data_IF_875739410718
#
_entry.id   IF_875739410718
#
_cell.length_a   1.000
_cell.length_b   1.000
_cell.length_c   1.000
_cell.angle_alpha   90.00
_cell.angle_beta   90.00
_cell.angle_gamma   90.00
#
_symmetry.space_group_name_H-M   'P 1'
#
loop_
_entity.id
_entity.type
_entity.pdbx_description
1 polymer ?
#
# COMPACT_ATOMS: atom_id res chain seq x y z
N UNK A 1 12.45 -12.05 4.80
CA UNK A 1 11.16 -10.70 5.13
C UNK A 1 10.76 -10.19 4.39
N UNK A 2 10.90 -10.00 3.13
CA UNK A 2 9.83 -9.78 1.69
C UNK A 2 9.24 -10.69 2.00
N UNK A 3 8.44 -11.25 2.25
CA UNK A 3 7.62 -12.45 2.12
C UNK A 3 6.33 -11.74 3.34
N UNK A 4 7.15 -11.53 4.66
CA UNK A 4 5.98 -11.21 5.61
C UNK A 4 5.45 -9.85 4.77
N UNK A 5 5.83 -8.79 4.28
CA UNK A 5 4.97 -7.79 3.54
C UNK A 5 4.22 -8.34 3.03
N UNK A 6 4.69 -9.26 1.96
CA UNK A 6 3.04 -9.46 1.08
C UNK A 6 2.56 -9.76 1.89
N UNK A 7 2.52 -11.16 2.80
CA UNK A 7 1.90 -11.88 3.97
C UNK A 7 0.70 -10.74 4.18
N UNK A 8 1.63 -9.73 5.10
CA UNK A 8 0.67 -9.24 5.56
C UNK A 8 -0.54 -8.22 4.59
N UNK A 9 -0.07 -7.68 3.46
CA UNK A 9 -0.82 -7.28 2.48
C UNK A 9 -2.17 -8.53 2.64
N UNK A 10 -1.95 -9.41 1.97
CA UNK A 10 -2.96 -10.60 2.19
C UNK A 10 -4.04 -10.27 3.26
N UNK A 11 -3.33 -10.59 4.49
CA UNK A 11 -3.64 -10.86 5.45
C UNK A 11 -4.90 -9.69 5.83
N UNK A 12 -4.39 -8.23 5.82
CA UNK A 12 -5.17 -7.49 5.91
C UNK A 12 -6.62 -7.02 4.76
N UNK A 13 -5.90 -7.67 3.73
CA UNK A 13 -7.08 -7.69 2.68
C UNK A 13 -8.19 -8.39 2.98
N UNK A 14 -7.80 -9.43 3.12
CA UNK A 14 -8.67 -10.58 3.96
C UNK A 14 -9.80 -10.04 4.69
N UNK A 15 -8.93 -9.55 5.88
CA UNK A 15 -9.77 -9.23 7.41
C UNK A 15 -10.00 -7.70 6.83
N UNK A 16 -10.10 -6.83 6.16
CA UNK A 16 -10.80 -5.88 5.42
C UNK A 16 -12.09 -6.49 5.01
N UNK A 17 -12.01 -7.23 4.19
CA UNK A 17 -13.03 -7.73 3.65
C UNK A 17 -14.50 -8.91 4.49
N UNK A 18 -13.61 -9.59 5.38
CA UNK A 18 -14.78 -9.30 6.83
C UNK A 18 -15.21 -8.21 7.23
N UNK A 19 -14.59 -7.57 7.33
CA UNK A 19 -15.46 -6.46 7.84
C UNK A 19 -16.56 -5.83 7.34
N UNK A 20 -16.01 -5.32 5.70
CA UNK A 20 -17.02 -5.03 5.07
C UNK A 20 -17.78 -6.12 4.73
N UNK A 21 -18.17 -7.30 4.67
CA UNK A 21 -19.28 -8.00 4.97
C UNK A 21 -19.99 -8.35 6.28
N UNK A 22 -19.46 -7.41 7.10
CA UNK A 22 -20.26 -7.83 8.44
C UNK A 22 -21.16 -6.10 8.59
N UNK A 23 -20.24 -5.64 8.01
CA UNK A 23 -20.93 -4.23 8.59
C UNK A 23 -21.71 -3.07 7.06
N UNK A 24 -20.99 -3.57 5.78
CA UNK A 24 -21.76 -3.32 4.65
C UNK A 24 -21.15 -1.67 4.38
N UNK A 25 -20.20 -1.44 4.90
CA UNK A 25 -19.74 -0.02 4.85
C UNK A 25 -19.24 -0.24 3.57
N UNK A 26 -19.32 1.07 2.81
CA UNK A 26 -19.44 1.73 1.34
C UNK A 26 -17.94 2.17 1.41
N UNK A 27 -17.19 2.69 2.39
CA UNK A 27 -16.02 3.27 2.50
C UNK A 27 -15.31 1.96 2.74
N UNK A 28 -15.13 0.98 3.17
CA UNK A 28 -14.16 -0.11 3.47
C UNK A 28 -13.69 -0.24 1.90
N UNK A 29 -14.69 -0.52 1.08
CA UNK A 29 -14.56 -0.89 -0.49
C UNK A 29 -13.58 0.19 -1.04
N UNK A 30 -13.67 1.21 -0.88
CA UNK A 30 -12.09 2.07 -1.53
C UNK A 30 -11.09 1.86 -0.60
N UNK A 31 -11.24 1.71 0.55
CA UNK A 31 -9.75 1.18 1.04
C UNK A 31 -9.29 0.19 0.65
N UNK A 32 -10.14 -0.78 0.26
CA UNK A 32 -9.58 -2.38 -0.38
C UNK A 32 -9.16 -2.23 -1.76
N UNK A 33 -9.88 -1.23 -1.87
CA UNK A 33 -9.47 -1.05 -3.73
C UNK A 33 -8.25 -0.34 -3.40
N UNK A 34 -7.82 0.75 -2.75
CA UNK A 34 -6.37 1.35 -2.58
C UNK A 34 -5.36 0.63 -2.67
N UNK A 35 -5.61 -0.36 -1.42
CA UNK A 35 -4.51 -1.08 -0.75
C UNK A 35 -4.33 -2.18 -2.08
N UNK A 36 -5.07 -3.03 -2.86
CA UNK A 36 -4.49 -3.66 -4.16
C UNK A 36 -4.09 -3.22 -4.66
N UNK A 37 -4.54 -1.56 -5.35
CA UNK A 37 -3.56 -0.63 -5.98
C UNK A 37 -1.80 -0.84 -5.80
N UNK A 38 -1.92 -0.40 -4.56
CA UNK A 38 -0.64 -0.01 -3.93
C UNK A 38 -0.12 -1.31 -4.02
N UNK A 39 -0.61 -2.81 -3.60
CA UNK A 39 0.17 -3.99 -3.66
C UNK A 39 0.85 -4.50 -4.72
N UNK A 40 0.25 -4.13 -6.14
CA UNK A 40 0.49 -4.26 -7.12
C UNK A 40 1.60 -3.38 -7.71
N UNK A 41 1.71 -2.13 -7.51
CA UNK A 41 2.51 -0.92 -7.54
C UNK A 41 4.16 -1.40 -7.01
N UNK A 42 3.98 -1.93 -5.57
CA UNK A 42 5.27 -2.48 -4.53
C UNK A 42 5.47 -3.22 -5.42
N UNK A 43 4.77 -4.54 -5.80
CA UNK A 43 5.41 -5.68 -6.85
C UNK A 43 6.05 -4.90 -7.56
N UNK A 44 5.75 -4.33 -8.68
CA UNK A 44 6.45 -3.55 -9.86
C UNK A 44 7.49 -2.85 -9.63
N UNK A 45 7.82 -2.56 -8.67
CA UNK A 45 8.78 -1.69 -8.53
C UNK A 45 9.79 -2.28 -7.45
N UNK A 46 9.51 -3.51 -7.44
CA UNK A 46 10.29 -4.03 -6.44
C UNK A 46 10.80 -5.09 -7.71
N UNK A 47 10.08 -5.75 -9.16
CA UNK A 47 10.66 -6.05 -9.90
C UNK A 47 11.61 -5.08 -11.18
N UNK A 48 11.33 -3.80 -11.01
CA UNK A 48 11.97 -2.99 -11.58
C UNK A 48 13.57 -2.41 -10.89
N UNK A 49 13.72 -2.63 -9.47
CA UNK A 49 14.89 -2.71 -9.01
C UNK A 49 15.80 -3.83 -9.05
N UNK A 50 14.92 -5.40 -9.15
CA UNK A 50 15.23 -6.56 -9.60
C UNK A 50 16.39 -6.45 -11.10
N UNK A 51 15.28 -5.88 -11.90
CA UNK A 51 16.09 -6.07 -13.62
C UNK A 51 17.01 -4.49 -13.48
N UNK A 52 18.10 -4.15 -13.01
CA UNK A 52 18.72 -3.43 -12.99
C UNK A 52 19.23 -2.93 -14.43
N UNK A 53 19.63 -4.19 -15.16
CA UNK A 53 20.05 -4.33 -16.65
C UNK A 53 18.66 -3.58 -17.47
N UNK A 54 17.60 -3.19 -17.29
CA UNK A 54 16.85 -2.66 -18.06
C UNK A 54 16.74 -1.13 -17.52
N UNK A 55 17.10 -0.74 -16.61
CA UNK A 55 17.39 0.69 -15.95
C UNK A 55 17.37 1.97 -17.12
N UNK A 56 18.07 1.42 -18.33
CA UNK A 56 17.61 2.54 -19.26
C UNK A 56 16.46 2.65 -19.79
N UNK A 57 15.30 1.28 -20.19
CA UNK A 57 14.25 1.57 -20.44
C UNK A 57 13.23 2.63 -19.19
N UNK A 58 13.46 1.80 -18.29
CA UNK A 58 12.97 2.82 -17.16
C UNK A 58 13.24 4.31 -16.96
N UNK A 59 14.11 4.87 -17.61
CA UNK A 59 14.93 6.09 -17.55
C UNK A 59 13.88 6.92 -18.32
N UNK A 60 14.19 5.96 -19.94
CA UNK A 60 12.95 6.60 -20.77
C UNK A 60 11.73 6.74 -20.16
N UNK A 61 11.00 6.14 -19.46
CA UNK A 61 9.63 6.46 -19.15
C UNK A 61 9.55 6.95 -17.60
N UNK A 62 10.31 8.08 -17.54
CA UNK A 62 10.75 8.75 -16.44
C UNK A 62 9.19 9.65 -16.18
N UNK A 63 8.97 10.21 -17.20
CA UNK A 63 7.81 11.62 -16.81
C UNK A 63 6.94 10.65 -16.24
N UNK A 64 6.40 9.72 -17.14
CA UNK A 64 4.98 8.82 -16.01
C UNK A 64 5.47 7.90 -14.79
N UNK A 65 6.61 7.68 -14.61
CA UNK A 65 6.97 7.05 -13.64
C UNK A 65 7.00 7.88 -12.46
N UNK A 66 7.44 9.01 -12.57
CA UNK A 66 7.43 9.90 -11.43
C UNK A 66 6.16 10.79 -10.99
N UNK A 67 5.12 10.47 -12.16
CA UNK A 67 4.09 11.01 -12.17
C UNK A 67 3.21 10.02 -11.10
N UNK A 68 3.55 8.89 -11.39
CA UNK A 68 2.58 7.66 -10.83
C UNK A 68 3.21 7.32 -9.36
N UNK A 69 4.57 7.81 -8.94
CA UNK A 69 4.97 7.90 -8.15
C UNK A 69 4.60 9.11 -6.77
N UNK A 70 4.57 10.18 -7.44
CA UNK A 70 3.72 11.35 -6.70
C UNK A 70 2.73 10.54 -6.52
N UNK A 71 1.30 9.92 -7.42
CA UNK A 71 -0.06 10.01 -7.21
C UNK A 71 0.21 9.09 -6.45
N UNK A 72 0.87 7.84 -5.83
CA UNK A 72 1.08 6.35 -4.75
C UNK A 72 1.48 7.33 -3.93
N UNK A 73 2.32 8.53 -3.55
CA UNK A 73 2.72 8.69 -2.27
C UNK A 73 1.80 9.66 -1.60
N UNK A 74 0.30 10.43 -2.38
CA UNK A 74 -0.84 10.68 -2.13
C UNK A 74 -1.23 9.98 -1.46
N UNK A 75 -1.56 9.22 -2.22
CA UNK A 75 -2.68 7.48 -2.06
C UNK A 75 -1.94 7.06 -0.37
N UNK A 76 -0.84 6.94 -0.42
CA UNK A 76 -0.15 6.28 0.94
C UNK A 76 -0.89 7.24 1.47
N UNK A 77 -0.74 8.27 1.73
CA UNK A 77 -1.01 9.04 2.68
C UNK A 77 -2.68 9.57 2.94
N UNK A 78 -3.36 9.17 2.02
CA UNK A 78 -4.50 9.42 2.26
C UNK A 78 -4.90 8.18 2.79
N UNK A 79 -4.57 6.80 2.64
CA UNK A 79 -5.16 5.86 3.43
C UNK A 79 -4.16 6.32 4.69
N UNK A 80 -3.45 6.68 4.89
CA UNK A 80 -2.81 6.69 6.81
C UNK A 80 -3.53 7.38 7.21
N UNK A 81 -4.38 8.43 7.02
CA UNK A 81 -5.22 9.26 7.28
C UNK A 81 -6.80 8.55 7.75
N UNK A 82 -6.95 7.81 6.12
CA UNK A 82 -8.36 7.40 6.53
C UNK A 82 -8.06 6.29 7.86
N UNK A 83 -6.84 5.12 7.77
CA UNK A 83 -7.01 4.46 8.57
C UNK A 83 -6.68 4.94 10.14
N UNK A 84 -5.86 6.04 10.38
CA UNK A 84 -5.71 6.83 11.69
C UNK A 84 -7.14 7.24 12.16
N UNK A 85 -7.89 7.23 11.07
CA UNK A 85 -9.50 8.05 11.50
C UNK A 85 -10.36 7.12 12.10
N UNK A 86 -10.47 5.76 11.72
CA UNK A 86 -10.93 4.81 11.79
C UNK A 86 -10.81 3.97 13.03
N UNK A 87 -9.32 3.86 13.36
CA UNK A 87 -8.67 3.69 14.38
C UNK A 87 -9.45 4.54 16.33
N UNK A 88 -9.82 5.78 15.91
CA UNK A 88 -10.36 6.80 16.85
C UNK A 88 -11.70 6.72 17.12
N UNK A 89 -12.10 6.02 15.97
CA UNK A 89 -13.79 5.83 15.99
C UNK A 89 -14.23 4.40 16.45
N UNK A 90 -13.64 3.26 15.78
CA UNK A 90 -13.80 1.91 15.86
C UNK A 90 -13.95 1.32 17.58
N UNK A 91 -14.40 0.41 17.96
CA UNK A 91 -14.32 0.04 19.45
C UNK A 91 -14.15 -1.43 19.20
N UNK A 92 -14.85 -2.13 17.93
CA UNK A 92 -14.31 -3.63 17.85
C UNK A 92 -12.90 -3.74 18.14
N UNK A 93 -12.49 -4.78 18.72
CA UNK A 93 -10.97 -5.25 18.85
C UNK A 93 -10.40 -5.82 17.35
N UNK A 94 -11.13 -6.74 16.82
CA UNK A 94 -11.26 -7.08 15.35
C UNK A 94 -10.56 -5.88 14.92
N UNK A 95 -11.52 -4.54 14.80
CA UNK A 95 -10.71 -3.63 13.62
C UNK A 95 -10.08 -3.04 14.10
N UNK A 96 -9.88 -2.95 15.65
CA UNK A 96 -8.58 -1.92 16.05
C UNK A 96 -7.74 -2.72 15.61
N UNK A 97 -7.09 -3.79 15.77
CA UNK A 97 -5.87 -4.93 15.47
C UNK A 97 -5.84 -4.45 14.13
N UNK A 98 -6.70 -4.98 12.93
CA UNK A 98 -6.89 -5.17 11.81
C UNK A 98 -5.89 -3.48 11.04
N UNK A 99 -7.19 -2.35 11.82
CA UNK A 99 -6.36 -1.11 10.83
C UNK A 99 -5.14 -0.78 11.78
N UNK A 100 -4.41 -1.46 12.81
CA UNK A 100 -3.08 -0.57 13.41
C UNK A 100 -2.13 -1.57 12.44
N UNK A 101 -2.31 -2.85 12.63
CA UNK A 101 -1.78 -3.55 11.57
C UNK A 101 -1.45 -3.21 9.91
N UNK A 102 -2.69 -2.73 9.15
CA UNK A 102 -2.69 -1.58 7.85
C UNK A 102 -1.63 -0.68 7.97
N UNK A 103 -1.71 0.52 9.25
CA UNK A 103 -1.41 1.58 9.49
C UNK A 103 0.40 1.47 9.60
N UNK A 104 0.52 -0.14 10.37
CA UNK A 104 2.17 -0.34 9.96
C UNK A 104 2.76 -0.94 8.51
N UNK A 105 1.87 -1.60 8.20
CA UNK A 105 2.44 -1.90 6.07
C UNK A 105 2.26 -0.70 5.90
N UNK A 106 1.41 0.70 5.95
CA UNK A 106 1.41 1.14 5.22
C UNK A 106 2.74 2.44 4.93
N UNK A 107 3.27 2.59 6.78
CA UNK A 107 4.52 3.06 6.74
C UNK A 107 5.73 1.78 5.96
N UNK A 108 5.34 1.16 6.23
CA UNK A 108 7.13 0.25 5.81
C UNK A 108 6.45 0.20 4.03
N UNK A 109 5.70 0.53 3.98
CA UNK A 109 5.75 0.55 2.13
C UNK A 109 5.72 1.76 1.81
N UNK A 110 5.89 2.51 2.33
CA UNK A 110 6.07 4.04 1.93
C UNK A 110 7.85 4.09 2.02
N UNK A 111 8.18 3.49 3.18
CA UNK A 111 9.50 3.52 3.18
C UNK A 111 10.63 2.42 2.17
N UNK A 112 9.82 1.78 1.71
CA UNK A 112 9.97 0.82 0.48
C UNK A 112 10.34 1.41 -0.76
N UNK A 113 9.00 1.91 -0.97
CA UNK A 113 8.80 2.64 -2.28
C UNK A 113 9.90 4.20 -2.21
N UNK A 114 10.17 4.58 -1.03
CA UNK A 114 11.43 5.54 -1.51
C UNK A 114 12.50 5.27 -1.50
N UNK A 115 13.01 4.01 -1.11
CA UNK A 115 14.07 3.21 -1.19
C UNK A 115 14.16 2.44 -2.68
N UNK A 116 13.32 1.92 -3.13
CA UNK A 116 13.50 1.94 -4.58
C UNK A 116 13.53 3.06 -5.30
N UNK A 117 12.87 3.89 -5.24
CA UNK A 117 12.98 5.38 -6.13
C UNK A 117 14.38 5.95 -6.03
N UNK A 118 14.83 5.69 -4.99
CA UNK A 118 16.49 5.99 -4.72
C UNK A 118 17.20 5.02 -5.70
N UNK A 119 16.95 4.06 -5.88
CA UNK A 119 17.59 2.94 -6.81
C UNK A 119 17.65 3.72 -8.04
N UNK A 120 16.67 3.69 -8.44
CA UNK A 120 15.79 4.29 -9.78
C UNK A 120 16.30 5.24 -10.44
N UNK A 121 16.72 6.24 -9.75
CA UNK A 121 17.41 7.80 -9.98
C UNK A 121 18.47 7.95 -10.37
#
# INVERSE_FOLDING_TARGET
MDSNTVSSFQDILVRMSKMQLASSSEDLNGMITQFKSLKLYRDSLGEAVMRMGDFHSLQIRNGKWREQLSQKFEEIRWLIEEVRHRLKITENSFEQITFMQALQLLLEVEQEIRAFSFQLI
#
